data_IF_406605972922
#
_entry.id   IF_406605972922
#
_cell.length_a   1.000
_cell.length_b   1.000
_cell.length_c   1.000
_cell.angle_alpha   90.00
_cell.angle_beta   90.00
_cell.angle_gamma   90.00
#
_symmetry.space_group_name_H-M   'P 1'
#
loop_
_entity.id
_entity.type
_entity.pdbx_description
1 polymer ?
#
# COMPACT_ATOMS: atom_id res chain seq x y z
N UNK A 1 1.37 28.49 -13.61
CA UNK A 1 1.44 27.87 -13.61
C UNK A 1 1.29 27.53 -12.73
N UNK A 2 1.30 27.14 -12.94
CA UNK A 2 1.41 26.59 -12.49
C UNK A 2 1.30 26.01 -12.32
N UNK A 3 0.83 25.87 -12.28
CA UNK A 3 0.78 24.72 -12.55
C UNK A 3 0.38 24.05 -12.05
N UNK A 4 0.26 23.91 -12.65
CA UNK A 4 0.49 23.63 -12.73
C UNK A 4 0.92 22.41 -12.86
N UNK A 5 1.24 22.61 -12.40
CA UNK A 5 1.33 22.18 -12.63
C UNK A 5 1.41 20.89 -12.26
N UNK A 6 1.03 21.31 -11.87
CA UNK A 6 0.74 20.72 -11.57
C UNK A 6 0.68 19.39 -11.26
N UNK A 7 0.06 18.53 -10.85
CA UNK A 7 -0.79 17.29 -10.92
C UNK A 7 -0.62 16.69 -11.86
N UNK A 8 -0.96 17.15 -13.05
CA UNK A 8 -1.11 16.89 -14.59
C UNK A 8 0.15 15.87 -14.55
N UNK A 9 1.76 16.10 -13.88
CA UNK A 9 2.33 15.14 -13.40
C UNK A 9 2.44 14.12 -13.14
N UNK A 10 1.56 13.82 -12.55
CA UNK A 10 1.49 12.21 -11.95
C UNK A 10 0.37 11.39 -12.72
N UNK A 11 0.41 9.98 -12.62
CA UNK A 11 -0.11 9.63 -13.64
C UNK A 11 -1.54 9.37 -12.39
N UNK A 12 -2.34 10.11 -12.79
CA UNK A 12 -3.53 9.57 -11.87
C UNK A 12 -4.17 8.35 -12.25
N UNK A 13 -4.42 7.54 -11.11
CA UNK A 13 -5.06 6.47 -10.92
C UNK A 13 -6.28 6.80 -10.09
N UNK A 14 -7.43 6.69 -10.61
CA UNK A 14 -9.14 6.99 -9.56
C UNK A 14 -8.80 5.63 -9.15
N UNK A 15 -9.26 6.00 -7.70
CA UNK A 15 -9.73 4.79 -7.02
C UNK A 15 -11.28 4.73 -6.72
N UNK A 16 -12.24 3.34 -7.12
CA UNK A 16 -13.37 3.91 -7.17
C UNK A 16 -14.00 2.62 -6.04
N UNK A 17 -14.65 3.16 -5.42
CA UNK A 17 -15.43 2.28 -4.22
C UNK A 17 -16.35 1.53 -4.80
N UNK A 18 -16.32 0.15 -4.25
CA UNK A 18 -17.56 -0.55 -4.21
C UNK A 18 -18.11 -1.45 -3.10
N UNK A 19 -19.13 -2.03 -3.19
CA UNK A 19 -19.96 -2.60 -2.17
C UNK A 19 -19.37 -4.23 -2.28
N UNK A 20 -18.41 -4.61 -1.15
CA UNK A 20 -17.84 -6.20 -1.36
C UNK A 20 -17.53 -6.59 -2.80
N UNK A 21 -17.14 -7.86 -2.41
CA UNK A 21 -16.47 -8.76 -3.75
C UNK A 21 -17.69 -8.43 -4.91
N UNK A 22 -19.04 -8.18 -4.16
CA UNK A 22 -20.32 -8.95 -5.43
C UNK A 22 -20.14 -7.76 -6.28
N UNK A 23 -19.78 -6.30 -5.67
CA UNK A 23 -20.05 -5.00 -6.50
C UNK A 23 -18.23 -4.90 -7.21
N UNK A 24 -16.94 -5.68 -6.74
CA UNK A 24 -16.10 -5.69 -7.92
C UNK A 24 -15.70 -6.65 -8.89
N UNK A 25 -17.20 -7.67 -8.39
CA UNK A 25 -17.61 -8.69 -10.03
C UNK A 25 -18.17 -7.71 -10.61
N UNK A 26 -18.96 -7.19 -10.39
CA UNK A 26 -20.14 -6.21 -11.68
C UNK A 26 -19.54 -5.28 -12.17
N UNK A 27 -18.38 -4.71 -11.70
CA UNK A 27 -17.36 -3.62 -12.08
C UNK A 27 -16.83 -3.91 -13.54
N UNK A 28 -17.53 -3.14 -14.48
CA UNK A 28 -17.27 -3.56 -15.90
C UNK A 28 -15.88 -3.08 -16.01
N UNK A 29 -14.89 -3.83 -16.39
CA UNK A 29 -13.33 -3.18 -17.27
C UNK A 29 -13.75 -3.43 -18.38
N UNK A 30 -13.08 -2.76 -19.77
CA UNK A 30 -12.53 -3.32 -20.49
C UNK A 30 -11.67 -4.03 -20.72
N UNK A 31 -11.37 -4.99 -22.10
CA UNK A 31 -10.18 -5.69 -22.29
C UNK A 31 -9.17 -4.80 -22.46
N UNK A 32 -8.32 -5.56 -21.58
CA UNK A 32 -7.10 -5.32 -21.77
C UNK A 32 -6.97 -4.09 -20.65
N UNK A 33 -7.27 -4.51 -19.81
CA UNK A 33 -7.58 -3.13 -18.62
C UNK A 33 -7.32 -3.50 -17.30
N UNK A 34 -6.92 -2.55 -16.17
CA UNK A 34 -6.78 -3.30 -15.03
C UNK A 34 -7.17 -2.15 -13.79
N UNK A 35 -8.16 -2.42 -12.99
CA UNK A 35 -8.69 -0.97 -12.75
C UNK A 35 -8.51 -1.85 -10.64
N UNK A 36 -8.50 -0.74 -10.16
CA UNK A 36 -8.32 -0.72 -8.99
C UNK A 36 -9.37 -0.86 -8.04
N UNK A 37 -10.00 -1.28 -7.07
CA UNK A 37 -11.39 -1.27 -6.45
C UNK A 37 -11.43 -1.02 -5.19
N UNK A 38 -11.66 -0.07 -4.39
CA UNK A 38 -11.67 0.05 -2.90
C UNK A 38 -12.98 -0.56 -2.24
N UNK A 39 -12.94 -1.55 -1.22
CA UNK A 39 -14.52 -1.92 -0.96
C UNK A 39 -14.95 -0.85 0.20
N UNK A 40 -15.89 -0.19 0.05
CA UNK A 40 -16.73 0.85 0.59
C UNK A 40 -16.46 0.45 2.45
N UNK A 41 -16.77 -1.19 2.52
CA UNK A 41 -17.22 -1.19 3.94
C UNK A 41 -15.98 -1.91 4.88
N UNK A 42 -14.84 -2.40 4.28
CA UNK A 42 -14.09 -3.36 4.61
C UNK A 42 -12.43 -2.78 4.16
N UNK A 43 -11.54 -3.02 5.05
CA UNK A 43 -9.61 -2.49 4.14
C UNK A 43 -9.58 -3.63 3.27
N UNK A 44 -10.25 -3.29 2.39
CA UNK A 44 -9.74 -4.52 1.05
C UNK A 44 -9.45 -4.07 -0.19
N UNK A 45 -8.87 -4.14 -1.02
CA UNK A 45 -8.29 -3.91 -2.83
C UNK A 45 -8.49 -4.72 -3.14
N UNK A 46 -9.34 -4.38 -4.49
CA UNK A 46 -9.89 -5.73 -5.88
C UNK A 46 -8.80 -5.01 -6.79
N UNK A 47 -8.30 -6.02 -7.11
CA UNK A 47 -7.45 -5.67 -8.79
C UNK A 47 -8.06 -6.47 -9.54
N UNK A 48 -8.90 -5.46 -10.72
CA UNK A 48 -9.81 -6.71 -11.32
C UNK A 48 -8.97 -6.08 -13.13
N UNK A 49 -8.68 -7.58 -13.65
CA UNK A 49 -7.92 -7.29 -14.70
C UNK A 49 -8.41 -8.39 -16.10
N UNK A 50 -8.78 -7.30 -16.98
CA UNK A 50 -9.32 -8.17 -18.43
C UNK A 50 -8.48 -8.36 -19.26
N UNK A 51 -8.84 -9.71 -19.67
CA UNK A 51 -7.67 -10.03 -20.81
C UNK A 51 -8.39 -9.38 -22.61
N UNK A 52 -7.52 -9.69 -23.08
CA UNK A 52 -8.06 -9.25 -24.59
C UNK A 52 -9.26 -9.79 -25.12
N UNK A 53 -9.78 -11.06 -24.60
CA UNK A 53 -11.04 -11.58 -24.85
C UNK A 53 -12.52 -10.68 -23.70
N UNK A 54 -11.92 -10.14 -23.12
CA UNK A 54 -12.92 -9.79 -21.28
C UNK A 54 -12.86 -10.36 -20.58
N UNK A 55 -12.64 -11.31 -20.33
CA UNK A 55 -12.49 -12.81 -19.35
C UNK A 55 -11.46 -11.58 -18.13
N UNK A 56 -11.78 -11.82 -16.83
CA UNK A 56 -11.54 -11.00 -16.04
C UNK A 56 -10.98 -12.37 -14.66
N UNK A 57 -9.51 -11.65 -14.62
CA UNK A 57 -9.20 -11.59 -12.86
C UNK A 57 -9.32 -10.96 -11.76
N UNK A 58 -10.00 -11.38 -10.40
CA UNK A 58 -10.26 -10.44 -9.86
C UNK A 58 -9.43 -11.05 -8.71
N UNK A 59 -8.68 -10.56 -7.94
CA UNK A 59 -7.67 -10.13 -6.97
C UNK A 59 -8.12 -9.21 -5.75
N UNK A 60 -8.10 -10.10 -4.41
CA UNK A 60 -8.50 -9.27 -3.53
C UNK A 60 -7.31 -9.23 -2.13
N UNK A 61 -6.87 -8.28 -1.59
CA UNK A 61 -6.46 -7.89 -0.81
C UNK A 61 -6.53 -6.99 0.59
N UNK A 62 -6.02 -7.27 1.68
CA UNK A 62 -6.32 -6.85 2.77
C UNK A 62 -5.33 -5.43 2.71
N UNK A 63 -6.01 -4.44 3.41
CA UNK A 63 -4.92 -3.62 3.29
C UNK A 63 -4.74 -3.36 5.00
N UNK A 64 -3.04 -3.77 5.16
CA UNK A 64 -2.44 -3.67 6.05
C UNK A 64 -2.28 -2.67 6.65
N UNK A 65 -1.89 -1.48 7.35
CA UNK A 65 -0.84 -0.87 7.64
C UNK A 65 0.56 -1.21 7.78
N UNK A 66 1.17 -0.16 7.29
CA UNK A 66 2.84 -0.33 7.34
C UNK A 66 3.20 0.48 8.09
N UNK A 67 3.83 -0.10 9.25
CA UNK A 67 4.45 0.84 10.71
C UNK A 67 5.47 1.37 9.92
N UNK A 68 5.18 2.47 8.76
CA UNK A 68 6.47 3.60 8.70
C UNK A 68 6.04 4.75 8.82
N UNK A 69 4.71 5.18 9.64
CA UNK A 69 4.52 6.73 10.40
C UNK A 69 6.11 6.91 10.85
N UNK A 70 6.28 8.44 10.91
CA UNK A 70 6.91 9.00 12.47
C UNK A 70 7.32 8.89 13.16
N UNK A 71 6.46 8.47 13.99
CA UNK A 71 6.51 7.94 15.57
C UNK A 71 7.29 6.04 15.17
N UNK A 72 6.91 5.94 14.34
CA UNK A 72 7.71 4.62 13.76
C UNK A 72 9.40 5.11 13.71
N UNK A 73 9.11 5.50 12.54
CA UNK A 73 10.37 6.16 12.66
C UNK A 73 11.37 6.71 13.83
N UNK A 74 11.02 7.22 14.40
CA UNK A 74 11.55 7.59 15.78
C UNK A 74 11.76 6.26 16.77
N UNK A 75 10.67 5.65 16.85
CA UNK A 75 11.21 4.42 17.67
C UNK A 75 11.88 3.62 16.86
N UNK A 76 11.84 3.32 15.59
CA UNK A 76 12.73 2.44 15.26
C UNK A 76 14.59 3.16 15.58
N UNK A 77 14.49 4.60 15.43
CA UNK A 77 16.38 4.81 15.47
C UNK A 77 16.46 4.75 17.14
N UNK A 78 15.21 5.09 18.43
CA UNK A 78 15.59 4.77 19.46
C UNK A 78 16.10 3.23 19.32
N UNK A 79 15.14 2.17 18.75
CA UNK A 79 15.65 1.06 19.22
C UNK A 79 17.06 0.58 18.25
N UNK A 80 17.47 1.74 17.76
CA UNK A 80 18.90 1.33 16.84
C UNK A 80 20.29 1.53 17.91
N UNK A 81 19.90 2.43 18.85
CA UNK A 81 20.53 3.60 19.42
C UNK A 81 20.87 2.55 20.87
N UNK A 82 19.37 2.04 21.19
CA UNK A 82 19.70 0.84 22.16
C UNK A 82 20.33 0.11 22.06
N UNK A 83 20.10 -0.83 20.62
CA UNK A 83 21.02 -1.79 20.37
C UNK A 83 22.25 -1.44 20.12
N UNK A 84 22.60 -0.14 19.85
CA UNK A 84 23.94 0.10 19.51
C UNK A 84 24.84 0.09 21.04
N UNK A 85 24.12 0.49 22.15
CA UNK A 85 24.31 0.84 23.52
C UNK A 85 24.54 -0.69 23.43
N UNK A 86 23.86 -0.93 23.95
CA UNK A 86 23.53 -3.01 24.72
C UNK A 86 25.00 -3.66 23.70
N UNK A 87 25.07 -3.23 21.89
CA UNK A 87 26.74 -4.15 21.67
C UNK A 87 27.63 -3.32 22.65
N UNK A 88 27.60 -1.89 22.71
CA UNK A 88 28.54 -1.24 23.02
C UNK A 88 29.11 -1.77 24.62
N UNK A 89 27.77 -1.67 25.55
CA UNK A 89 28.36 -2.59 26.63
C UNK A 89 28.64 -4.20 26.79
N UNK A 90 27.75 -4.82 25.66
CA UNK A 90 28.52 -6.12 25.51
C UNK A 90 30.09 -6.33 25.25
N UNK A 91 30.56 -5.71 24.43
CA UNK A 91 31.77 -5.68 24.18
C UNK A 91 32.89 -4.83 25.36
N UNK A 92 32.14 -4.28 25.84
CA UNK A 92 32.89 -3.36 26.75
C UNK A 92 32.91 -4.39 27.83
N UNK A 93 31.32 -4.87 28.23
CA UNK A 93 31.83 -5.88 29.96
C UNK A 93 32.42 -6.71 29.35
N UNK A 94 32.68 -7.38 28.39
CA UNK A 94 33.22 -8.44 28.01
C UNK A 94 35.11 -7.63 28.29
N UNK A 95 35.51 -7.26 27.95
CA UNK A 95 36.69 -6.59 27.97
C UNK A 95 37.22 -5.79 29.46
N UNK A 96 36.32 -6.51 30.20
CA UNK A 96 36.77 -5.62 31.66
C UNK A 96 36.32 -7.42 32.38
#
# INVERSE_FOLDING_TARGET
MYNNYYGQQYPYIPLTFVNGIEGAKAYIVAPNQTVYLRDSDADIIYIKTADPQGRYILQSYNLVPVEQTKPSEYATMDALKDLEEKLTKLIGGKHE
#
